data_IF_533000484777
#
_entry.id   IF_533000484777
#
_cell.length_a   1.000
_cell.length_b   1.000
_cell.length_c   1.000
_cell.angle_alpha   90.00
_cell.angle_beta   90.00
_cell.angle_gamma   90.00
#
_symmetry.space_group_name_H-M   'P 1'
#
loop_
_entity.id
_entity.type
_entity.pdbx_description
1 polymer ?
#
# COMPACT_ATOMS: atom_id res chain seq x y z
N UNK A 1 -52.17 -10.88 17.51
CA UNK A 1 -51.13 -10.37 16.04
C UNK A 1 -50.70 -9.04 16.31
N UNK A 2 -49.11 -9.06 16.63
CA UNK A 2 -48.33 -7.85 16.58
C UNK A 2 -47.73 -7.96 15.64
N UNK A 3 -47.91 -7.27 14.29
CA UNK A 3 -46.98 -7.31 13.41
C UNK A 3 -46.00 -6.67 14.09
N UNK A 4 -44.43 -6.97 14.33
CA UNK A 4 -43.24 -6.89 14.16
C UNK A 4 -43.20 -5.66 13.24
N UNK A 5 -43.52 -4.60 13.22
CA UNK A 5 -42.92 -3.23 12.03
C UNK A 5 -41.34 -3.31 12.30
N UNK A 6 -40.80 -3.65 11.27
CA UNK A 6 -39.66 -3.70 10.67
C UNK A 6 -38.94 -2.23 10.60
N UNK A 7 -38.94 -1.81 11.38
CA UNK A 7 -37.76 -0.38 11.61
C UNK A 7 -37.38 -0.24 10.57
N UNK A 8 -37.14 0.23 9.38
CA UNK A 8 -36.15 0.60 8.56
C UNK A 8 -35.57 1.16 8.66
N UNK A 9 -33.94 1.03 8.94
CA UNK A 9 -33.11 1.45 9.12
C UNK A 9 -32.37 2.52 8.32
N UNK A 10 -31.98 3.68 8.93
CA UNK A 10 -31.96 4.29 7.85
C UNK A 10 -30.31 4.39 7.10
N UNK A 11 -30.26 4.39 5.62
CA UNK A 11 -29.26 4.08 4.73
C UNK A 11 -27.94 4.62 5.40
N UNK A 12 -28.20 5.67 6.21
CA UNK A 12 -25.98 6.23 6.09
C UNK A 12 -26.15 5.18 7.47
N UNK A 13 -27.09 4.59 8.48
CA UNK A 13 -26.17 4.36 9.40
C UNK A 13 -26.11 2.22 8.92
N UNK A 14 -26.57 1.81 7.63
CA UNK A 14 -26.15 0.85 6.99
C UNK A 14 -24.92 1.01 6.58
N UNK A 15 -24.34 1.79 6.06
CA UNK A 15 -23.62 2.29 5.02
C UNK A 15 -22.13 2.22 5.94
N UNK A 16 -22.47 3.17 7.55
CA UNK A 16 -21.75 3.28 7.81
C UNK A 16 -21.30 2.14 9.37
N UNK A 17 -21.85 0.91 9.37
CA UNK A 17 -21.44 -0.16 9.82
C UNK A 17 -20.94 -1.24 8.44
N UNK A 18 -21.45 -0.81 7.35
CA UNK A 18 -20.21 -1.50 6.24
C UNK A 18 -19.01 -1.11 6.24
N UNK A 19 -18.58 0.13 5.88
CA UNK A 19 -17.50 0.53 6.11
C UNK A 19 -16.41 0.22 7.41
N UNK A 20 -17.07 0.42 8.61
CA UNK A 20 -16.64 -0.24 10.12
C UNK A 20 -15.86 -1.85 9.77
N UNK A 21 -17.20 -2.54 9.07
CA UNK A 21 -16.77 -4.02 8.99
C UNK A 21 -15.59 -4.14 7.55
N UNK A 22 -15.72 -3.77 6.79
CA UNK A 22 -14.92 -3.37 5.97
C UNK A 22 -13.31 -3.05 6.02
N UNK A 23 -13.59 -2.25 7.17
CA UNK A 23 -12.29 -1.55 8.08
C UNK A 23 -11.38 -2.42 8.77
N UNK A 24 -12.17 -3.25 9.02
CA UNK A 24 -11.93 -4.33 10.55
C UNK A 24 -10.70 -4.74 10.28
N UNK A 25 -9.95 -5.17 11.81
CA UNK A 25 -8.31 -5.39 11.56
C UNK A 25 -7.83 -6.33 10.52
N UNK A 26 -9.08 -7.62 10.62
CA UNK A 26 -9.08 -9.47 9.61
C UNK A 26 -8.87 -8.51 8.33
N UNK A 27 -9.89 -7.60 7.55
CA UNK A 27 -9.94 -7.26 6.24
C UNK A 27 -8.14 -6.51 5.70
N UNK A 28 -7.68 -6.01 6.61
CA UNK A 28 -6.37 -5.01 6.88
C UNK A 28 -5.43 -6.24 6.57
N UNK A 29 -5.90 -6.71 7.57
CA UNK A 29 -4.30 -8.20 7.67
C UNK A 29 -4.47 -8.87 6.55
N UNK A 30 -5.44 -9.08 6.03
CA UNK A 30 -5.75 -10.43 4.67
C UNK A 30 -5.38 -9.17 3.26
N UNK A 31 -5.63 -7.99 3.35
CA UNK A 31 -5.33 -7.14 2.53
C UNK A 31 -3.85 -6.73 2.38
N UNK A 32 -2.75 -6.83 3.34
CA UNK A 32 -1.54 -6.98 3.50
C UNK A 32 -0.77 -8.41 2.71
N UNK A 33 -1.52 -8.95 3.35
CA UNK A 33 -0.65 -10.75 2.99
C UNK A 33 -1.32 -10.83 1.59
N UNK A 34 -1.97 -10.19 1.08
CA UNK A 34 -2.37 -10.48 -0.32
C UNK A 34 -1.47 -9.03 -1.31
N UNK A 35 -1.13 -8.35 -0.83
CA UNK A 35 -0.01 -7.28 -1.36
C UNK A 35 1.07 -7.72 -0.96
N UNK A 36 1.52 -8.21 -0.51
CA UNK A 36 2.74 -9.11 -0.57
C UNK A 36 2.81 -10.30 -1.35
N UNK A 37 1.75 -11.43 -1.36
CA UNK A 37 2.08 -12.31 -2.14
C UNK A 37 2.35 -11.86 -3.67
N UNK A 38 1.52 -10.71 -4.14
CA UNK A 38 1.39 -9.86 -5.35
C UNK A 38 3.06 -9.45 -5.54
N UNK A 39 3.68 -8.56 -4.90
CA UNK A 39 5.00 -8.34 -4.80
C UNK A 39 6.11 -9.00 -4.94
N UNK A 40 6.08 -10.78 -4.47
CA UNK A 40 7.10 -11.45 -4.27
C UNK A 40 6.30 -12.20 -5.66
N UNK A 41 5.61 -12.02 -6.36
CA UNK A 41 5.39 -12.66 -7.79
C UNK A 41 5.36 -12.22 -8.89
N UNK A 42 6.00 -10.43 -8.99
CA UNK A 42 6.43 -9.88 -9.32
C UNK A 42 7.69 -9.86 -9.43
N UNK A 43 8.36 -10.33 -8.28
CA UNK A 43 9.75 -10.29 -8.28
C UNK A 43 10.27 -11.46 -9.09
N UNK A 44 9.60 -12.48 -9.08
CA UNK A 44 9.68 -13.51 -9.89
C UNK A 44 9.84 -13.92 -11.16
N UNK A 45 8.78 -12.79 -11.35
CA UNK A 45 8.60 -13.08 -13.16
C UNK A 45 9.10 -12.05 -13.40
N UNK A 46 9.89 -11.35 -12.55
CA UNK A 46 10.76 -10.19 -13.56
C UNK A 46 11.90 -9.88 -12.37
N UNK A 47 12.88 -11.22 -12.32
CA UNK A 47 14.30 -10.77 -11.63
C UNK A 47 15.41 -10.04 -11.61
N UNK A 48 14.96 -9.40 -12.76
CA UNK A 48 16.13 -8.14 -13.38
C UNK A 48 15.67 -6.98 -13.02
N UNK A 49 14.74 -6.39 -11.96
CA UNK A 49 13.64 -5.65 -11.87
C UNK A 49 14.06 -5.48 -10.18
N UNK A 50 14.92 -4.78 -9.64
CA UNK A 50 15.27 -4.23 -8.55
C UNK A 50 14.07 -3.58 -7.36
N UNK A 51 13.48 -4.41 -6.67
CA UNK A 51 12.93 -3.90 -5.42
C UNK A 51 13.14 -3.57 -4.37
N UNK A 52 12.22 -2.15 -3.96
CA UNK A 52 12.94 -1.22 -2.85
C UNK A 52 11.75 -1.07 -1.74
N UNK A 53 12.10 -1.33 -0.86
CA UNK A 53 11.03 -1.11 0.27
C UNK A 53 10.86 0.41 0.48
N UNK A 54 9.38 0.62 0.37
CA UNK A 54 9.58 2.47 0.61
C UNK A 54 9.10 2.31 2.02
N UNK A 55 9.72 3.25 3.01
CA UNK A 55 9.84 3.31 4.47
C UNK A 55 8.28 3.84 4.87
N UNK A 56 7.63 4.54 4.10
CA UNK A 56 6.32 4.97 4.13
C UNK A 56 5.35 3.70 5.00
N UNK A 57 5.25 2.68 3.94
CA UNK A 57 4.27 1.78 3.96
C UNK A 57 4.66 0.30 3.20
N UNK A 58 6.07 0.55 2.23
CA UNK A 58 6.29 -0.78 1.17
C UNK A 58 7.00 -2.06 2.16
N UNK A 59 7.12 -1.50 3.62
CA UNK A 59 8.03 -2.59 4.40
C UNK A 59 6.88 -3.89 4.70
N UNK A 60 5.59 -3.46 4.64
CA UNK A 60 4.74 -4.65 4.69
C UNK A 60 4.63 -5.55 3.84
N UNK A 61 5.49 -5.36 2.75
CA UNK A 61 5.21 -6.44 1.33
C UNK A 61 6.29 -6.90 1.22
N UNK A 62 7.41 -7.17 1.69
CA UNK A 62 8.80 -7.67 0.99
C UNK A 62 9.30 -8.53 2.51
N UNK A 63 9.83 -9.50 1.93
CA UNK A 63 10.59 -10.03 2.72
C UNK A 63 11.83 -9.30 3.80
N UNK A 64 12.28 -9.08 4.63
CA UNK A 64 13.89 -8.42 5.66
C UNK A 64 14.62 -8.97 4.67
N UNK A 65 15.69 -8.27 5.07
CA UNK A 65 16.73 -7.72 3.86
C UNK A 65 16.55 -6.78 2.62
N UNK A 66 15.16 -6.85 2.65
CA UNK A 66 15.26 -5.95 1.24
C UNK A 66 15.69 -4.25 1.01
N UNK A 67 16.70 -3.89 0.22
CA UNK A 67 17.08 -2.37 0.12
C UNK A 67 15.62 -1.56 0.49
N UNK A 68 15.64 -0.39 1.19
CA UNK A 68 14.56 0.44 1.55
C UNK A 68 15.12 1.72 0.86
N UNK A 69 13.69 2.66 0.87
CA UNK A 69 13.72 3.68 0.07
C UNK A 69 13.21 4.59 0.85
N UNK A 70 12.94 6.06 0.29
CA UNK A 70 11.71 6.61 0.95
C UNK A 70 11.21 7.83 -0.13
N UNK A 71 10.11 7.62 -0.94
CA UNK A 71 9.83 8.25 -1.87
C UNK A 71 7.96 8.73 -1.63
N UNK A 72 7.79 10.36 -1.12
CA UNK A 72 6.47 10.71 -0.76
C UNK A 72 5.84 10.58 -2.09
N UNK A 73 4.24 10.60 -1.93
CA UNK A 73 3.62 10.75 -3.37
C UNK A 73 4.01 11.68 -4.22
N UNK A 74 4.73 12.77 -3.96
CA UNK A 74 5.02 13.81 -4.84
C UNK A 74 6.03 13.91 -5.02
N UNK A 75 6.88 12.73 -4.94
CA UNK A 75 7.86 13.10 -5.72
C UNK A 75 8.45 12.16 -7.24
N UNK A 76 8.61 12.64 -8.08
CA UNK A 76 9.02 12.48 -9.51
C UNK A 76 7.20 12.70 -10.25
N UNK A 77 6.62 13.70 -9.74
CA UNK A 77 5.67 14.33 -10.10
C UNK A 77 6.03 15.34 -11.65
N UNK A 78 5.61 15.38 -12.55
CA UNK A 78 5.38 16.14 -13.28
C UNK A 78 5.64 17.92 -12.83
N UNK A 79 6.47 18.68 -13.28
CA UNK A 79 6.76 19.73 -12.29
C UNK A 79 6.91 19.78 -10.86
N UNK A 80 7.46 18.51 -10.17
CA UNK A 80 8.09 18.73 -9.25
C UNK A 80 9.39 17.45 -8.76
N UNK A 81 10.22 17.99 -9.33
CA UNK A 81 11.62 17.39 -9.70
C UNK A 81 12.62 17.78 -8.46
N UNK A 82 12.30 18.02 -7.68
CA UNK A 82 12.98 18.80 -6.20
C UNK A 82 12.70 17.59 -5.58
N UNK A 83 14.27 16.82 -5.38
CA UNK A 83 14.51 15.79 -4.75
C UNK A 83 14.83 16.33 -3.60
N UNK A 84 14.39 15.71 -2.37
CA UNK A 84 14.54 15.66 -0.95
C UNK A 84 16.20 15.57 -0.78
N UNK A 85 16.90 17.02 0.05
CA UNK A 85 18.33 17.03 0.30
C UNK A 85 18.37 16.20 1.44
N UNK A 86 17.76 15.28 2.24
CA UNK A 86 17.44 14.71 3.76
C UNK A 86 16.94 13.19 3.15
N UNK A 87 16.86 13.30 1.91
CA UNK A 87 16.43 12.06 1.69
C UNK A 87 16.27 11.51 0.10
N UNK A 88 17.90 11.80 -0.68
CA UNK A 88 17.99 11.67 -1.58
C UNK A 88 18.08 10.50 -2.46
N UNK A 89 17.67 9.32 -2.04
CA UNK A 89 17.15 7.94 -2.66
C UNK A 89 18.17 7.46 -3.96
N UNK A 90 19.81 8.33 -3.42
CA UNK A 90 20.65 8.30 -4.76
C UNK A 90 21.15 6.86 -4.78
N UNK A 91 20.92 5.77 -4.29
CA UNK A 91 21.16 3.79 -4.07
C UNK A 91 19.97 4.15 -5.19
N UNK A 92 18.76 4.29 -5.33
CA UNK A 92 17.78 3.52 -5.94
C UNK A 92 18.05 4.11 -7.44
N UNK A 93 18.52 6.13 -7.68
CA UNK A 93 18.67 6.36 -9.21
C UNK A 93 19.87 5.78 -9.47
N UNK A 94 21.00 4.97 -8.49
CA UNK A 94 22.44 4.52 -9.53
C UNK A 94 21.41 3.20 -9.51
N UNK A 95 20.90 2.18 -8.68
CA UNK A 95 20.64 1.51 -9.51
C UNK A 95 19.78 1.37 -10.83
N UNK A 96 18.76 2.14 -10.85
CA UNK A 96 18.22 2.93 -12.21
C UNK A 96 18.78 3.41 -13.20
N UNK A 97 19.97 3.66 -12.84
CA UNK A 97 20.59 3.63 -14.00
C UNK A 97 21.41 2.97 -14.65
N UNK A 98 21.96 1.47 -14.12
CA UNK A 98 22.11 0.26 -14.25
C UNK A 98 21.54 -0.48 -15.42
N UNK A 99 20.35 -0.50 -15.54
CA UNK A 99 19.14 -1.38 -15.71
C UNK A 99 18.51 -0.48 -16.99
#
# INVERSE_FOLDING_TARGET
ERGSEIEMEPLWKVQRRLKADELCLRHRLLSISEDSHFVELLQRRHPGFPVFANLRNGLWYVSPGTPTCYFKSTDGHASHWSFSVSRLNLHVAHVAAKH
#
